data_IF_435315657348
#
_entry.id   IF_435315657348
#
_cell.length_a   1.000
_cell.length_b   1.000
_cell.length_c   1.000
_cell.angle_alpha   90.00
_cell.angle_beta   90.00
_cell.angle_gamma   90.00
#
_symmetry.space_group_name_H-M   'P 1'
#
loop_
_entity.id
_entity.type
_entity.pdbx_description
1 polymer ?
#
# COMPACT_ATOMS: atom_id res chain seq x y z
N UNK A 1 12.03 -3.73 8.75
CA UNK A 1 11.57 -3.84 7.43
C UNK A 1 12.55 -3.39 6.49
N UNK A 2 12.56 -1.90 6.44
CA UNK A 2 13.65 -1.40 5.62
C UNK A 2 15.45 -2.27 5.96
N UNK A 3 15.76 -2.30 7.20
CA UNK A 3 17.01 -2.88 7.76
C UNK A 3 17.31 -4.13 6.57
N UNK A 4 15.96 -4.91 7.07
CA UNK A 4 16.12 -6.51 6.41
C UNK A 4 15.91 -6.41 4.68
N UNK A 5 15.05 -5.55 4.37
CA UNK A 5 15.22 -6.17 2.63
C UNK A 5 16.39 -5.26 2.62
N UNK A 6 17.18 -4.68 2.97
CA UNK A 6 18.57 -3.80 2.78
C UNK A 6 19.50 -4.74 2.98
N UNK A 7 19.14 -5.72 3.70
CA UNK A 7 20.29 -6.64 4.14
C UNK A 7 20.26 -7.78 2.86
N UNK A 8 18.98 -8.55 2.97
CA UNK A 8 18.48 -9.42 1.41
C UNK A 8 19.09 -8.64 0.01
N UNK A 9 18.87 -7.26 -0.30
CA UNK A 9 18.93 -6.69 -1.59
C UNK A 9 20.77 -7.03 -1.80
N UNK A 10 21.29 -6.57 -0.30
CA UNK A 10 23.40 -6.93 -0.50
C UNK A 10 23.67 -7.81 -0.20
N UNK A 11 23.31 -9.14 0.01
CA UNK A 11 23.25 -10.66 0.12
C UNK A 11 22.90 -10.96 -1.19
N UNK A 12 21.48 -10.99 -1.84
CA UNK A 12 21.23 -11.53 -3.26
C UNK A 12 21.80 -10.58 -3.73
N UNK A 13 21.74 -9.63 -3.94
CA UNK A 13 22.20 -9.02 -5.19
C UNK A 13 23.85 -9.14 -5.37
N UNK A 14 24.89 -9.69 -4.52
CA UNK A 14 25.65 -10.38 -4.33
C UNK A 14 25.95 -11.36 -5.29
N UNK A 15 25.02 -12.17 -5.04
CA UNK A 15 24.63 -13.44 -6.29
C UNK A 15 24.22 -13.05 -7.34
N UNK A 16 23.81 -11.72 -7.78
CA UNK A 16 23.10 -11.76 -9.32
C UNK A 16 24.44 -10.61 -10.13
N UNK A 17 23.86 -10.70 -11.62
CA UNK A 17 25.25 -10.15 -12.44
C UNK A 17 25.05 -8.58 -11.86
N UNK A 18 24.28 -8.44 -11.08
CA UNK A 18 24.20 -6.63 -11.16
C UNK A 18 25.23 -6.80 -10.03
N UNK A 19 25.47 -7.60 -8.99
CA UNK A 19 26.29 -7.09 -7.49
C UNK A 19 25.61 -6.67 -6.97
N UNK A 20 25.89 -6.39 -4.94
CA UNK A 20 25.19 -6.13 -4.32
C UNK A 20 25.00 -4.31 -4.73
N UNK A 21 26.21 -2.93 -5.13
CA UNK A 21 26.45 -2.26 -4.72
C UNK A 21 25.47 -1.44 -5.71
N UNK A 22 25.20 -2.33 -7.02
CA UNK A 22 23.98 -1.82 -7.92
C UNK A 22 22.55 -2.14 -7.16
N UNK A 23 22.44 -3.16 -6.93
CA UNK A 23 21.44 -3.89 -6.27
C UNK A 23 21.04 -3.15 -4.93
N UNK A 24 21.40 -2.63 -4.29
CA UNK A 24 21.42 -1.36 -3.19
C UNK A 24 21.07 -0.56 -3.62
N UNK A 25 21.75 0.17 -4.53
CA UNK A 25 21.73 1.20 -4.87
C UNK A 25 20.31 1.63 -5.47
N UNK A 26 19.86 1.12 -6.25
CA UNK A 26 18.89 1.13 -7.40
C UNK A 26 17.44 0.52 -6.41
N UNK A 27 17.84 -0.51 -5.65
CA UNK A 27 16.78 -0.27 -4.19
C UNK A 27 16.47 0.97 -3.64
N UNK A 28 17.15 1.64 -2.97
CA UNK A 28 17.16 2.83 -2.66
C UNK A 28 16.68 3.58 -3.31
N UNK A 29 17.19 3.99 -4.12
CA UNK A 29 16.65 4.69 -5.23
C UNK A 29 14.71 4.38 -5.76
N UNK A 30 14.34 3.37 -5.54
CA UNK A 30 13.25 2.72 -6.04
C UNK A 30 12.62 3.40 -4.43
N UNK A 31 13.19 3.29 -3.41
CA UNK A 31 12.39 3.85 -2.24
C UNK A 31 11.95 5.05 -2.34
N UNK A 32 13.00 6.33 -2.80
CA UNK A 32 12.51 7.84 -2.88
C UNK A 32 11.15 7.54 -3.61
N UNK A 33 11.11 7.27 -4.86
CA UNK A 33 10.31 7.12 -5.50
C UNK A 33 8.97 6.45 -5.20
N UNK A 34 8.95 5.28 -4.48
CA UNK A 34 7.56 4.84 -3.90
C UNK A 34 7.36 5.54 -3.17
N UNK A 35 8.48 6.57 -1.73
CA UNK A 35 7.88 7.45 -1.04
C UNK A 35 6.85 8.88 -1.64
N UNK A 36 7.57 9.49 -2.85
CA UNK A 36 6.49 10.20 -3.33
C UNK A 36 5.11 9.53 -3.78
N UNK A 37 5.03 8.69 -4.10
CA UNK A 37 3.77 8.42 -4.20
C UNK A 37 2.94 7.83 -3.08
N UNK A 38 3.62 7.30 -2.19
CA UNK A 38 3.24 7.35 -1.20
C UNK A 38 2.26 8.64 -0.22
N UNK A 39 3.26 9.43 -0.34
CA UNK A 39 2.54 10.70 -0.40
C UNK A 39 1.12 11.17 -0.40
N UNK A 40 1.40 10.64 -2.12
CA UNK A 40 -0.39 10.69 -1.89
C UNK A 40 -1.33 10.35 -1.56
N UNK A 41 -1.51 9.35 -0.99
CA UNK A 41 -2.07 8.37 -0.48
C UNK A 41 -2.03 9.04 1.43
N UNK A 42 -1.26 9.69 1.58
CA UNK A 42 -0.83 10.14 2.88
C UNK A 42 -2.38 11.73 3.10
N UNK A 43 -2.02 12.17 2.20
CA UNK A 43 -2.87 12.98 1.58
C UNK A 43 -4.28 13.28 1.55
N UNK A 44 -4.69 11.62 0.78
CA UNK A 44 -5.77 11.51 0.61
C UNK A 44 -6.49 10.88 2.48
N UNK A 45 -5.60 10.47 3.07
CA UNK A 45 -5.68 9.87 4.63
C UNK A 45 -5.76 10.80 5.36
N UNK A 46 -5.02 11.70 5.27
CA UNK A 46 -5.18 13.18 6.57
C UNK A 46 -6.46 13.85 6.03
N UNK A 47 -7.45 13.91 4.66
CA UNK A 47 -8.36 14.67 4.34
C UNK A 47 -9.61 13.82 4.92
N UNK A 48 -10.12 12.65 4.98
CA UNK A 48 -10.57 11.86 4.99
C UNK A 48 -10.82 11.80 6.84
N UNK A 49 -9.87 11.54 7.60
CA UNK A 49 -9.56 11.13 9.23
C UNK A 49 -10.29 12.03 9.82
N UNK A 50 -10.70 13.92 9.61
CA UNK A 50 -11.37 14.59 10.03
C UNK A 50 -13.05 14.09 9.65
N UNK A 51 -13.01 14.14 8.43
CA UNK A 51 -14.39 14.17 7.84
C UNK A 51 -15.45 12.47 8.64
N UNK A 52 -14.08 11.64 8.49
CA UNK A 52 -15.12 10.71 9.37
C UNK A 52 -15.11 10.65 10.72
N UNK A 53 -14.51 11.14 11.37
CA UNK A 53 -14.29 11.45 12.37
C UNK A 53 -15.97 12.37 13.23
N UNK A 54 -15.51 13.43 12.67
CA UNK A 54 -16.95 14.35 12.34
C UNK A 54 -18.19 13.69 12.61
N UNK A 55 -18.38 12.84 11.32
CA UNK A 55 -19.65 12.91 11.17
C UNK A 55 -19.84 10.89 11.82
N UNK A 56 -19.03 10.31 12.23
CA UNK A 56 -19.55 9.37 13.35
C UNK A 56 -20.04 9.48 14.46
N UNK A 57 -19.39 10.99 14.59
CA UNK A 57 -19.50 11.15 15.68
C UNK A 57 -21.35 11.87 16.17
N UNK A 58 -21.70 12.33 14.78
CA UNK A 58 -22.79 12.91 14.79
C UNK A 58 -23.88 11.88 14.44
N UNK A 59 -23.44 10.75 14.58
CA UNK A 59 -24.31 9.84 14.21
C UNK A 59 -24.72 9.33 12.73
N UNK A 60 -24.02 10.08 11.55
CA UNK A 60 -24.39 9.79 10.61
C UNK A 60 -23.57 8.85 9.91
N UNK A 61 -23.72 7.68 10.20
CA UNK A 61 -22.76 6.57 9.38
C UNK A 61 -23.53 6.37 7.72
N UNK A 62 -24.43 6.90 6.96
CA UNK A 62 -24.23 6.76 6.42
C UNK A 62 -23.32 7.62 5.04
N UNK A 63 -22.80 8.79 5.58
CA UNK A 63 -22.03 9.83 5.18
C UNK A 63 -20.69 9.35 5.65
N UNK A 64 -19.99 8.39 6.40
CA UNK A 64 -18.81 7.71 7.05
C UNK A 64 -18.98 6.79 5.60
N UNK A 65 -19.78 6.04 5.32
CA UNK A 65 -19.72 4.70 4.46
C UNK A 65 -19.22 5.25 3.01
N UNK A 66 -20.32 6.47 2.72
CA UNK A 66 -19.88 7.28 1.35
C UNK A 66 -18.78 7.66 1.36
N UNK A 67 -18.30 8.28 2.62
CA UNK A 67 -16.79 9.07 2.03
C UNK A 67 -16.07 7.82 1.97
N UNK A 68 -15.54 6.84 2.59
CA UNK A 68 -15.06 5.63 2.79
C UNK A 68 -15.31 4.72 1.53
N UNK A 69 -16.18 4.86 1.05
CA UNK A 69 -16.23 4.57 -0.72
C UNK A 69 -15.44 5.75 -1.29
N UNK A 70 -16.04 6.68 -1.78
CA UNK A 70 -15.42 7.66 -2.75
C UNK A 70 -13.60 7.72 -1.84
N UNK A 71 -12.76 7.91 -0.87
CA UNK A 71 -11.49 7.52 -0.63
C UNK A 71 -11.09 6.71 -1.15
N UNK A 72 -11.44 5.78 -0.83
CA UNK A 72 -11.29 4.15 -1.73
C UNK A 72 -11.51 4.30 -3.41
N UNK A 73 -12.49 4.69 -3.70
CA UNK A 73 -12.02 4.67 -5.27
C UNK A 73 -11.13 5.31 -5.59
N UNK A 74 -10.81 6.92 -5.09
CA UNK A 74 -9.71 7.38 -5.43
C UNK A 74 -8.33 7.26 -5.00
N UNK A 75 -8.52 6.39 -3.73
CA UNK A 75 -6.97 5.84 -3.46
C UNK A 75 -6.55 4.84 -4.83
N UNK A 76 -7.58 3.93 -5.15
CA UNK A 76 -7.37 2.82 -6.34
C UNK A 76 -7.11 3.39 -7.26
N UNK A 77 -7.62 4.64 -7.88
CA UNK A 77 -7.66 5.40 -9.13
C UNK A 77 -5.92 5.97 -8.97
N UNK A 78 -5.71 6.39 -8.19
CA UNK A 78 -4.03 7.09 -7.45
C UNK A 78 -3.03 5.85 -7.55
N UNK A 79 -3.35 4.81 -6.96
CA UNK A 79 -2.58 2.80 -6.92
C UNK A 79 -2.54 2.94 -8.69
N UNK A 80 -3.59 2.94 -9.61
CA UNK A 80 -3.76 2.37 -10.62
C UNK A 80 -2.82 3.29 -11.53
N UNK A 81 -2.69 4.60 -11.70
CA UNK A 81 -1.80 5.24 -12.12
C UNK A 81 -0.18 5.41 -12.04
N UNK A 82 0.09 5.30 -10.58
CA UNK A 82 1.34 5.20 -10.01
C UNK A 82 2.11 3.52 -10.77
N UNK A 83 0.64 2.57 -10.80
CA UNK A 83 1.33 0.90 -10.99
C UNK A 83 1.70 0.95 -12.49
N UNK A 84 0.78 2.05 -13.59
CA UNK A 84 1.26 1.72 -15.06
C UNK A 84 2.62 2.46 -15.10
N UNK A 85 2.59 4.29 -14.15
CA UNK A 85 4.36 4.81 -14.24
C UNK A 85 5.26 3.74 -13.84
N UNK A 86 5.25 2.81 -13.07
CA UNK A 86 5.92 1.78 -12.68
C UNK A 86 6.32 0.91 -13.93
N UNK A 87 5.44 0.25 -14.55
CA UNK A 87 5.10 -1.12 -15.01
C UNK A 87 6.05 -0.38 -16.47
N UNK A 88 5.50 0.93 -17.23
CA UNK A 88 5.53 1.24 -18.22
C UNK A 88 7.07 1.94 -18.62
N UNK A 89 7.37 3.12 -17.57
CA UNK A 89 8.47 3.99 -17.08
C UNK A 89 9.61 3.77 -16.34
N UNK A 90 10.15 2.07 -15.63
CA UNK A 90 11.37 2.43 -15.51
C UNK A 90 12.16 2.40 -15.05
N UNK A 91 12.91 2.64 -16.62
CA UNK A 91 13.89 3.19 -17.16
C UNK A 91 14.16 4.56 -17.00
N UNK A 92 13.03 5.45 -17.39
CA UNK A 92 12.94 6.52 -17.49
C UNK A 92 12.89 7.16 -15.92
N UNK A 93 12.43 6.56 -15.32
CA UNK A 93 12.15 7.11 -13.57
C UNK A 93 13.84 6.68 -13.07
N UNK A 94 14.12 5.75 -13.33
CA UNK A 94 15.80 5.20 -13.31
C UNK A 94 16.87 6.21 -13.53
N UNK A 95 16.63 6.86 -14.95
CA UNK A 95 17.68 7.55 -15.53
C UNK A 95 17.75 9.01 -14.77
N UNK A 96 16.70 9.26 -14.26
CA UNK A 96 16.93 10.59 -13.48
C UNK A 96 17.96 10.70 -12.36
N UNK A 97 18.03 9.58 -12.17
CA UNK A 97 19.13 9.11 -10.84
C UNK A 97 20.50 8.57 -10.75
N UNK A 98 20.81 8.15 -12.11
CA UNK A 98 22.39 7.57 -12.63
C UNK A 98 22.26 8.04 -14.16
N UNK A 99 23.38 7.95 -14.38
CA UNK A 99 23.95 9.12 -16.00
C UNK A 99 24.31 7.08 -17.04
N UNK A 100 23.47 6.95 -17.87
CA UNK A 100 23.79 5.94 -18.65
C UNK A 100 24.77 4.95 -18.81
N UNK A 101 24.74 4.03 -17.75
CA UNK A 101 24.81 2.98 -17.05
C UNK A 101 23.73 1.75 -17.44
N UNK A 102 24.08 1.45 -18.76
CA UNK A 102 23.02 -0.47 -19.21
C UNK A 102 22.68 -1.13 -17.95
N UNK A 103 23.79 -1.44 -17.14
CA UNK A 103 23.40 -2.77 -16.22
C UNK A 103 22.67 -2.04 -14.68
N UNK A 104 23.23 -0.81 -14.58
CA UNK A 104 21.79 -0.41 -13.44
C UNK A 104 20.21 0.32 -13.99
N UNK A 105 20.33 0.23 -15.15
CA UNK A 105 18.88 0.40 -15.95
C UNK A 105 17.87 -0.72 -16.16
N UNK A 106 18.95 -1.61 -16.35
CA UNK A 106 18.05 -2.97 -16.24
C UNK A 106 17.90 -3.45 -15.08
N UNK A 107 18.53 -3.08 -14.04
CA UNK A 107 18.56 -4.03 -12.83
C UNK A 107 17.08 -2.75 -12.15
N UNK A 108 17.56 -1.72 -12.52
CA UNK A 108 16.05 -0.81 -12.14
C UNK A 108 14.71 -1.12 -12.72
N UNK A 109 14.86 -1.55 -13.89
CA UNK A 109 13.84 -2.12 -14.72
C UNK A 109 13.22 -3.85 -14.14
N UNK A 110 14.06 -4.57 -13.51
CA UNK A 110 13.68 -5.64 -13.08
C UNK A 110 13.33 -5.55 -11.57
N UNK A 111 13.73 -4.35 -10.87
CA UNK A 111 13.37 -4.24 -9.49
C UNK A 111 11.98 -3.60 -9.32
N UNK A 112 11.86 -2.51 -10.11
CA UNK A 112 10.69 -1.58 -10.12
C UNK A 112 9.47 -2.94 -11.02
N UNK A 113 9.49 -3.50 -11.55
CA UNK A 113 8.34 -4.89 -11.75
C UNK A 113 8.43 -5.81 -10.97
N UNK A 114 9.22 -6.03 -10.60
CA UNK A 114 8.53 -7.51 -9.45
C UNK A 114 8.25 -6.53 -8.18
N UNK A 115 8.84 -5.67 -8.00
CA UNK A 115 8.62 -5.30 -6.16
C UNK A 115 7.02 -4.13 -6.38
N UNK A 116 7.15 -3.41 -7.45
CA UNK A 116 5.52 -2.28 -7.60
C UNK A 116 4.24 -3.32 -8.32
N UNK A 117 4.39 -4.72 -8.85
CA UNK A 117 3.58 -5.55 -9.31
C UNK A 117 2.24 -5.25 -8.70
N UNK A 118 1.73 -5.33 -7.61
CA UNK A 118 0.76 -5.46 -6.82
C UNK A 118 0.20 -3.99 -6.20
N UNK A 119 1.01 -2.79 -7.21
CA UNK A 119 1.00 -1.46 -6.47
C UNK A 119 -0.44 -1.02 -6.48
N UNK A 120 -1.48 -1.38 -7.71
CA UNK A 120 -2.42 -0.88 -7.28
C UNK A 120 -3.21 -1.46 -6.49
N UNK A 121 -3.15 -2.46 -5.77
CA UNK A 121 -3.98 -2.35 -4.58
C UNK A 121 -3.26 -1.90 -3.41
N UNK A 122 -2.74 -0.92 -3.60
CA UNK A 122 -1.99 -0.26 -2.42
C UNK A 122 -3.13 0.76 -1.42
N UNK A 123 -3.54 1.58 -2.27
CA UNK A 123 -4.30 2.61 -2.11
C UNK A 123 -5.31 2.32 -0.91
N UNK A 124 -6.05 1.00 -1.01
CA UNK A 124 -6.80 0.61 0.25
C UNK A 124 -6.34 0.63 1.65
N UNK A 125 -5.10 -0.10 1.62
CA UNK A 125 -4.30 -0.07 2.97
C UNK A 125 -4.49 0.90 3.69
N UNK A 126 -4.13 2.61 3.73
CA UNK A 126 -4.17 3.90 3.93
C UNK A 126 -4.99 4.23 4.31
N UNK A 127 -6.30 4.41 3.39
CA UNK A 127 -7.87 5.06 2.97
C UNK A 127 -8.27 3.71 4.70
N UNK A 128 -8.22 2.45 4.58
CA UNK A 128 -8.74 1.67 5.71
C UNK A 128 -8.37 2.09 7.04
N UNK A 129 -6.52 2.24 7.09
CA UNK A 129 -6.52 2.43 8.35
C UNK A 129 -7.10 4.22 8.95
N UNK A 130 -7.11 5.00 7.96
CA UNK A 130 -7.70 6.28 8.42
C UNK A 130 -8.99 6.15 8.87
N UNK A 131 -9.64 5.76 8.26
CA UNK A 131 -11.03 5.34 8.62
C UNK A 131 -11.22 4.78 9.62
N UNK A 132 -10.36 3.73 10.28
CA UNK A 132 -10.83 2.73 11.38
C UNK A 132 -9.82 4.20 12.66
N UNK A 133 -8.99 4.99 12.20
CA UNK A 133 -8.96 6.17 12.89
C UNK A 133 -10.02 6.91 13.90
N UNK A 134 -10.28 7.58 12.29
CA UNK A 134 -11.35 8.48 11.92
C UNK A 134 -12.64 8.29 13.14
N UNK A 135 -12.97 6.88 13.12
CA UNK A 135 -14.42 6.19 13.59
C UNK A 135 -13.88 5.59 14.99
N UNK A 136 -12.56 6.24 15.73
CA UNK A 136 -12.58 5.68 17.05
C UNK A 136 -11.74 4.34 17.40
N UNK A 137 -11.65 3.17 16.48
CA UNK A 137 -11.16 2.24 16.41
C UNK A 137 -9.63 2.12 16.29
N UNK A 138 -8.78 2.35 16.75
CA UNK A 138 -7.08 2.67 16.96
C UNK A 138 -6.69 1.37 16.63
N UNK A 139 -6.60 0.37 17.39
CA UNK A 139 -6.37 -1.39 17.20
C UNK A 139 -6.41 -1.52 16.22
N UNK A 140 -7.67 -1.24 15.62
CA UNK A 140 -7.91 -2.29 13.52
C UNK A 140 -7.08 -0.95 13.08
N UNK A 141 -7.04 0.27 13.02
CA UNK A 141 -6.25 0.85 12.44
C UNK A 141 -4.84 0.17 12.33
N UNK A 142 -4.16 -0.38 13.24
CA UNK A 142 -2.24 -0.42 13.65
C UNK A 142 -2.82 -1.91 12.96
N UNK A 143 -3.14 -2.59 13.14
CA UNK A 143 -3.52 -3.83 12.70
C UNK A 143 -3.14 -4.30 10.97
N UNK A 144 -3.57 -2.97 10.37
CA UNK A 144 -3.44 -3.35 9.37
C UNK A 144 -2.02 -2.72 8.74
N UNK A 145 -1.01 -1.81 8.84
CA UNK A 145 0.36 -1.28 8.66
C UNK A 145 0.99 -2.60 9.61
N UNK A 146 0.75 -3.10 10.49
CA UNK A 146 1.46 -4.07 11.45
C UNK A 146 1.55 -5.64 10.51
N UNK A 147 0.72 -5.93 10.25
CA UNK A 147 -0.13 -7.10 9.88
C UNK A 147 0.98 -7.06 8.09
N UNK A 148 0.62 -5.93 7.27
CA UNK A 148 1.33 -5.69 5.89
C UNK A 148 3.00 -6.09 6.39
N UNK A 149 3.52 -5.04 7.26
CA UNK A 149 5.22 -5.07 6.98
C UNK A 149 5.79 -5.81 8.62
N UNK A 150 5.34 -6.07 9.44
CA UNK A 150 6.02 -6.65 10.13
C UNK A 150 5.11 -8.88 9.99
N UNK A 151 3.90 -8.85 9.61
CA UNK A 151 3.42 -10.18 9.80
C UNK A 151 3.33 -10.91 8.42
N UNK A 152 3.04 -9.85 7.17
CA UNK A 152 3.74 -10.48 5.77
C UNK A 152 4.74 -10.45 5.12
N UNK A 153 5.19 -9.25 5.00
CA UNK A 153 6.51 -8.82 4.34
C UNK A 153 7.73 -9.78 4.91
N UNK A 154 7.99 -9.32 6.56
CA UNK A 154 9.04 -10.00 6.55
C UNK A 154 9.36 -11.20 6.79
N UNK A 155 8.23 -12.19 6.68
CA UNK A 155 8.11 -13.62 6.74
C UNK A 155 8.17 -13.76 5.10
N UNK A 156 7.51 -13.68 4.26
CA UNK A 156 7.36 -13.83 2.73
C UNK A 156 8.91 -13.61 1.96
N UNK A 157 9.39 -12.19 2.69
CA UNK A 157 10.70 -11.52 2.02
C UNK A 157 12.00 -12.86 2.44
N UNK A 158 11.96 -13.24 3.84
CA UNK A 158 12.82 -13.91 4.17
C UNK A 158 12.70 -15.47 3.64
N UNK A 159 11.88 -15.92 3.37
CA UNK A 159 11.09 -17.59 3.15
C UNK A 159 11.10 -17.36 1.50
N UNK A 160 11.10 -16.34 0.22
CA UNK A 160 11.34 -16.42 -0.79
C UNK A 160 12.60 -16.08 -1.37
N UNK A 161 13.16 -14.94 -0.10
CA UNK A 161 14.55 -15.00 -0.64
C UNK A 161 15.57 -15.72 -0.47
N UNK A 162 14.96 -16.99 0.38
CA UNK A 162 15.99 -18.29 0.49
C UNK A 162 15.83 -19.29 -0.97
N UNK A 163 14.66 -19.02 -1.53
CA UNK A 163 13.83 -20.26 -2.93
C UNK A 163 14.40 -19.62 -4.11
N UNK A 164 14.52 -18.12 -4.41
CA UNK A 164 14.21 -17.54 -5.31
C UNK A 164 15.40 -16.04 -5.65
N UNK A 165 16.26 -16.00 -4.41
CA UNK A 165 17.27 -14.81 -4.38
C UNK A 165 16.62 -13.53 -4.39
N UNK A 166 17.55 -12.87 -5.35
CA UNK A 166 17.05 -11.35 -5.51
C UNK A 166 15.47 -11.02 -5.80
N UNK A 167 14.94 -11.90 -6.84
CA UNK A 167 13.28 -11.83 -7.45
C UNK A 167 12.31 -11.98 -5.99
N UNK A 168 12.99 -13.61 -5.34
CA UNK A 168 11.70 -13.65 -3.85
C UNK A 168 12.01 -12.40 -2.96
N UNK A 169 12.78 -11.79 -2.38
CA UNK A 169 13.08 -10.69 -1.83
C UNK A 169 11.80 -9.58 -2.39
N UNK A 170 11.85 -9.22 -3.51
CA UNK A 170 11.25 -8.41 -4.82
C UNK A 170 9.72 -8.76 -4.64
N UNK A 171 9.36 -10.01 -4.79
CA UNK A 171 8.08 -10.62 -5.15
C UNK A 171 7.26 -10.20 -3.66
N UNK A 172 7.84 -10.76 -2.29
CA UNK A 172 7.33 -10.67 -1.20
C UNK A 172 6.59 -9.51 -1.07
N UNK A 173 6.73 -8.04 -1.46
CA UNK A 173 6.17 -7.08 -1.37
C UNK A 173 4.89 -7.28 -2.31
N UNK A 174 4.68 -7.42 -3.36
CA UNK A 174 3.30 -7.71 -4.29
C UNK A 174 2.34 -8.65 -3.13
N UNK A 175 3.04 -9.84 -2.60
CA UNK A 175 2.24 -10.60 -2.37
C UNK A 175 1.96 -10.31 -0.42
N UNK A 176 2.73 -9.32 -0.47
CA UNK A 176 1.75 -8.92 1.22
C UNK A 176 1.16 -7.84 0.74
N UNK A 177 1.32 -6.73 -0.24
CA UNK A 177 0.29 -6.65 -0.89
C UNK A 177 -1.37 -6.68 -0.64
N UNK A 178 -0.91 -7.99 -1.35
CA UNK A 178 -1.96 -8.44 -1.47
C UNK A 178 -3.01 -8.73 -0.87
N UNK A 179 -2.00 -9.94 0.49
CA UNK A 179 -2.77 -10.04 1.60
C UNK A 179 -3.36 -8.80 2.42
N UNK A 180 -2.41 -7.97 2.60
CA UNK A 180 -2.94 -6.32 3.58
C UNK A 180 -4.12 -6.38 2.90
N UNK A 181 -4.50 -6.09 1.55
CA UNK A 181 -5.91 -5.61 0.74
C UNK A 181 -6.73 -6.54 1.00
N UNK A 182 -6.53 -7.44 1.12
CA UNK A 182 -7.58 -8.91 1.68
C UNK A 182 -8.27 -8.64 2.86
N UNK A 183 -6.80 -8.40 4.33
CA UNK A 183 -7.32 -7.77 5.19
C UNK A 183 -8.15 -6.61 5.66
N UNK A 184 -8.00 -5.52 4.68
CA UNK A 184 -8.23 -4.24 4.36
C UNK A 184 -10.11 -4.44 4.02
N UNK A 185 -10.40 -5.26 3.30
CA UNK A 185 -11.50 -5.43 3.10
C UNK A 185 -12.50 -6.54 4.01
N UNK A 186 -12.04 -7.27 4.51
CA UNK A 186 -12.25 -8.35 5.43
C UNK A 186 -12.95 -7.43 6.62
N UNK A 187 -11.90 -6.39 7.01
CA UNK A 187 -11.94 -5.60 8.07
C UNK A 187 -13.14 -4.55 8.20
N UNK A 188 -13.18 -4.08 7.18
CA UNK A 188 -14.30 -3.15 6.07
C UNK A 188 -15.37 -3.43 6.44
N UNK A 189 -15.11 -4.96 5.39
CA UNK A 189 -16.85 -5.43 5.13
C UNK A 189 -17.37 -6.01 6.99
N UNK A 190 -16.43 -6.23 7.32
CA UNK A 190 -17.08 -7.32 9.22
C UNK A 190 -17.63 -5.81 9.59
N UNK A 191 -17.21 -4.40 9.95
CA UNK A 191 -17.30 -2.95 10.30
C UNK A 191 -18.88 -2.98 9.83
N UNK A 192 -18.86 -2.88 8.38
CA UNK A 192 -20.45 -2.11 7.99
C UNK A 192 -21.81 -3.00 8.29
N UNK A 193 -20.92 -4.69 8.01
CA UNK A 193 -22.16 -6.02 8.77
C UNK A 193 -22.37 -5.33 10.10
N UNK A 194 -21.36 -4.67 11.15
CA UNK A 194 -21.63 -4.91 12.25
C UNK A 194 -22.82 -3.37 12.49
N UNK A 195 -22.37 -2.63 11.73
CA UNK A 195 -23.01 -1.57 11.65
C UNK A 195 -24.57 -1.68 11.36
N UNK A 196 -24.92 -2.72 10.08
CA UNK A 196 -26.15 -2.94 9.50
C UNK A 196 -27.55 -3.91 10.61
N UNK A 197 -26.29 -4.85 11.53
CA UNK A 197 -27.10 -5.77 12.56
C UNK A 197 -27.18 -4.72 13.21
N UNK A 198 -26.60 -3.65 13.88
CA UNK A 198 -26.89 -2.56 15.07
C UNK A 198 -27.85 -1.07 14.44
N UNK A 199 -28.42 -1.68 13.18
CA UNK A 199 -29.60 -0.54 12.87
C UNK A 199 -28.80 0.73 12.45
N UNK A 200 -27.95 0.81 12.68
CA UNK A 200 -27.49 2.26 12.39
C UNK A 200 -27.46 2.61 10.96
N UNK A 201 -27.07 1.58 9.86
CA UNK A 201 -27.28 2.36 8.15
C UNK A 201 -29.03 2.44 7.76
N UNK A 202 -29.96 1.62 8.65
CA UNK A 202 -30.98 1.48 8.09
C UNK A 202 -32.17 2.90 8.81
N UNK A 203 -31.76 3.88 9.19
CA UNK A 203 -32.32 5.01 9.97
C UNK A 203 -31.64 6.21 8.90
N UNK A 204 -30.50 5.97 8.23
CA UNK A 204 -29.58 7.04 7.30
C UNK A 204 -30.60 7.30 6.00
N UNK A 205 -31.16 6.01 5.40
CA UNK A 205 -31.62 6.51 4.08
C UNK A 205 -33.12 7.18 4.14
N UNK A 206 -34.19 7.00 5.37
CA UNK A 206 -35.49 8.12 5.67
C UNK A 206 -35.16 8.91 5.57
N UNK A 207 -33.86 9.67 5.73
CA UNK A 207 -34.10 11.44 6.25
C UNK A 207 -33.54 11.78 5.01
N UNK A 208 -32.58 11.03 3.94
CA UNK A 208 -32.56 11.41 2.55
C UNK A 208 -33.66 11.92 1.47
N UNK A 209 -34.69 11.05 1.75
CA UNK A 209 -35.55 10.99 0.89
C UNK A 209 -36.96 12.22 1.29
N UNK A 210 -36.60 12.89 2.77
CA UNK A 210 -37.63 13.97 3.40
C UNK A 210 -36.77 15.26 2.96
N UNK A 211 -35.53 15.11 2.82
CA UNK A 211 -34.57 16.72 2.79
C UNK A 211 -34.72 16.95 0.66
#
# INVERSE_FOLDING_TARGET
MQITLNNLMRAYGAATVYGSDIALSVYGMMMKVYQIAHSMFVGVSSAIQPINGYNFGANHYARVQKTFHIASLIAVGISVVWFLIFMVFPRQIASCFVSDNALYLDCAQHCFRLYMLAFFLYGLHMTSASFFQGIGRPGKSLLIPLARQGCFLIPLALLLSRSFGLDGALLAAPIADALAFLLCLLLARWEFRSWRRKGWLCKGERKYRAS
#
